data_IF_776974871906
#
_entry.id   IF_776974871906
#
_cell.length_a   1.000
_cell.length_b   1.000
_cell.length_c   1.000
_cell.angle_alpha   90.00
_cell.angle_beta   90.00
_cell.angle_gamma   90.00
#
_symmetry.space_group_name_H-M   'P 1'
#
loop_
_entity.id
_entity.type
_entity.pdbx_description
1 polymer ?
#
# COMPACT_ATOMS: atom_id res chain seq x y z
N UNK A 1 -7.86 -0.30 -5.13
CA UNK A 1 -7.18 -2.13 -4.19
C UNK A 1 -6.67 -1.20 -2.45
N UNK A 2 -7.65 -1.06 -1.60
CA UNK A 2 -7.82 -0.86 -0.43
C UNK A 2 -7.83 -2.15 0.30
N UNK A 3 -7.19 -3.00 1.28
CA UNK A 3 -6.93 -3.64 1.95
C UNK A 3 -8.00 -3.30 3.35
N UNK A 4 -9.01 -4.17 3.44
CA UNK A 4 -9.99 -3.43 5.04
C UNK A 4 -9.86 -5.07 5.90
N UNK A 5 -9.18 -4.90 7.02
CA UNK A 5 -9.19 -5.39 7.86
C UNK A 5 -9.92 -5.32 9.16
N UNK A 6 -10.74 -6.14 9.86
CA UNK A 6 -11.67 -5.67 10.95
C UNK A 6 -11.17 -5.95 12.26
N UNK A 7 -11.29 -5.72 13.40
CA UNK A 7 -10.49 -6.32 14.68
C UNK A 7 -11.75 -6.09 15.83
N UNK A 8 -12.04 -7.28 16.62
CA UNK A 8 -12.84 -6.92 17.35
C UNK A 8 -12.58 -7.56 18.89
N UNK A 9 -13.09 -7.26 19.66
CA UNK A 9 -12.73 -7.43 21.43
C UNK A 9 -14.06 -6.98 22.34
N UNK A 10 -13.83 -7.72 22.89
CA UNK A 10 -14.94 -7.19 24.21
C UNK A 10 -14.93 -5.61 24.72
N UNK A 11 -13.64 -4.62 24.42
CA UNK A 11 -13.20 -3.60 24.85
C UNK A 11 -13.82 -2.62 23.72
N UNK A 12 -14.35 -3.50 22.32
CA UNK A 12 -14.31 -2.63 21.22
C UNK A 12 -13.71 -2.93 19.93
N UNK A 13 -14.67 -1.89 18.76
CA UNK A 13 -14.13 -2.77 17.72
C UNK A 13 -14.05 -1.41 16.67
N UNK A 14 -12.74 -1.86 15.82
CA UNK A 14 -12.32 -0.82 14.77
C UNK A 14 -11.73 -1.39 13.31
N UNK A 15 -11.23 -0.96 12.35
CA UNK A 15 -11.45 -1.48 10.47
C UNK A 15 -9.78 -0.06 10.73
N UNK A 16 -8.93 -0.93 10.22
CA UNK A 16 -7.85 -0.92 9.26
C UNK A 16 -7.92 -1.05 8.17
N UNK A 17 -7.59 0.36 7.47
CA UNK A 17 -7.81 0.15 6.00
C UNK A 17 -6.30 0.92 5.12
N UNK A 18 -5.78 -0.08 4.93
CA UNK A 18 -4.11 -0.28 4.31
C UNK A 18 -4.53 -0.05 2.61
N UNK A 19 -3.95 1.31 2.12
CA UNK A 19 -3.56 1.63 0.93
C UNK A 19 -2.53 2.66 0.28
N UNK A 20 -2.38 2.64 -0.98
CA UNK A 20 -1.09 3.40 -1.41
C UNK A 20 -2.21 4.65 -2.09
N UNK A 21 -1.94 5.58 -2.71
CA UNK A 21 -2.23 6.59 -3.12
C UNK A 21 -2.35 6.35 -4.40
N UNK A 22 -3.55 6.11 -5.57
CA UNK A 22 -4.00 6.21 -6.30
C UNK A 22 -4.92 6.58 -7.10
N UNK A 23 -5.13 8.08 -8.04
CA UNK A 23 -5.67 8.57 -8.80
C UNK A 23 -5.93 9.64 -9.58
N UNK A 24 -6.26 9.92 -10.31
CA UNK A 24 -5.37 10.81 -11.74
C UNK A 24 -5.32 12.48 -11.00
N UNK A 25 -3.93 13.33 -11.62
CA UNK A 25 -3.91 14.24 -11.17
C UNK A 25 -4.67 15.30 -11.59
N UNK A 26 -4.34 15.88 -11.31
CA UNK A 26 -5.30 17.46 -11.04
C UNK A 26 -5.07 18.07 -13.07
N UNK A 27 -4.65 17.84 -13.47
CA UNK A 27 -4.05 18.46 -14.92
C UNK A 27 -4.59 17.31 -15.88
N UNK A 28 -5.13 16.47 -15.59
CA UNK A 28 -5.56 14.98 -16.04
C UNK A 28 -4.29 14.28 -16.88
N UNK A 29 -3.25 14.53 -17.13
CA UNK A 29 -1.60 14.04 -17.77
C UNK A 29 -1.31 12.86 -17.36
N UNK A 30 -1.43 12.26 -15.87
CA UNK A 30 -0.98 11.59 -15.24
C UNK A 30 -1.67 11.55 -14.12
N UNK A 31 -0.96 9.81 -13.32
CA UNK A 31 -1.54 9.77 -12.04
C UNK A 31 -0.81 10.08 -11.13
N UNK A 32 -1.22 10.24 -9.93
CA UNK A 32 -0.69 10.51 -8.75
C UNK A 32 -0.61 9.15 -8.19
N UNK A 33 0.63 9.16 -7.64
CA UNK A 33 1.10 7.48 -7.34
C UNK A 33 2.46 7.87 -6.69
N UNK A 34 2.61 8.27 -5.30
CA UNK A 34 3.44 8.21 -4.47
C UNK A 34 4.18 7.02 -4.06
N UNK A 35 5.27 7.20 -3.41
CA UNK A 35 5.93 6.04 -2.73
C UNK A 35 5.58 6.02 -1.14
N UNK A 36 4.14 5.97 -0.99
CA UNK A 36 3.31 6.43 0.13
C UNK A 36 2.50 5.00 0.15
N UNK A 37 2.42 4.19 1.56
CA UNK A 37 1.48 3.74 2.29
C UNK A 37 0.78 4.44 3.61
N UNK A 38 -0.52 4.14 3.40
CA UNK A 38 -1.38 4.88 4.39
C UNK A 38 -1.72 3.96 5.22
N UNK A 39 -2.16 3.73 6.30
CA UNK A 39 -3.27 3.05 7.01
C UNK A 39 -3.86 3.61 8.20
N UNK A 40 -5.32 4.02 7.75
CA UNK A 40 -6.49 4.86 8.47
C UNK A 40 -6.89 3.85 9.14
N UNK A 41 -7.13 4.08 10.30
CA UNK A 41 -7.36 3.59 11.26
C UNK A 41 -9.15 3.80 11.82
N UNK A 42 -10.06 3.70 11.45
CA UNK A 42 -11.77 3.67 11.65
C UNK A 42 -11.66 3.10 13.24
N UNK A 43 -12.21 3.99 13.99
CA UNK A 43 -12.65 3.41 15.36
C UNK A 43 -14.46 3.35 15.05
N UNK A 44 -14.93 1.97 15.71
CA UNK A 44 -15.98 1.87 15.48
C UNK A 44 -16.97 2.25 16.60
N UNK A 45 -16.41 1.87 17.64
CA UNK A 45 -17.21 1.85 19.35
C UNK A 45 -16.11 1.20 20.03
N UNK A 46 -16.39 1.47 21.27
CA UNK A 46 -15.48 1.03 22.76
C UNK A 46 -14.80 1.78 22.92
N UNK A 47 -13.44 1.32 23.57
CA UNK A 47 -12.17 1.49 23.99
C UNK A 47 -10.99 0.91 23.71
N UNK A 48 -11.07 0.18 22.39
CA UNK A 48 -10.11 -1.16 22.02
C UNK A 48 -8.59 -1.05 22.31
N UNK A 49 -7.92 -1.75 22.51
CA UNK A 49 -6.14 -1.38 22.75
C UNK A 49 -5.57 -2.43 21.90
N UNK A 50 -4.69 -1.79 21.34
CA UNK A 50 -3.65 -2.49 20.53
C UNK A 50 -2.72 -1.56 20.50
N UNK A 51 -0.92 -2.45 19.98
CA UNK A 51 0.09 -2.11 20.00
C UNK A 51 0.87 -1.78 18.45
N UNK A 52 1.33 -0.87 18.10
CA UNK A 52 1.87 -0.84 16.93
C UNK A 52 3.10 -1.54 16.89
N UNK A 53 3.68 -2.59 16.09
CA UNK A 53 4.59 -3.23 16.41
C UNK A 53 5.44 -2.39 14.93
N UNK A 54 6.02 -1.06 15.15
CA UNK A 54 6.89 -0.55 13.38
C UNK A 54 8.48 -1.20 14.09
N UNK A 55 8.55 -1.87 12.66
CA UNK A 55 10.01 -3.01 12.57
C UNK A 55 10.47 -2.73 11.46
N UNK A 56 10.98 -1.43 10.83
CA UNK A 56 11.24 -1.50 9.56
C UNK A 56 12.84 -2.06 9.06
N UNK A 57 12.63 -2.42 7.87
CA UNK A 57 13.88 -3.31 7.22
C UNK A 57 14.37 -2.88 5.72
N UNK A 58 15.12 -1.58 5.75
CA UNK A 58 15.32 -0.90 5.04
C UNK A 58 16.85 -1.45 4.11
N UNK A 59 17.15 -1.51 3.26
CA UNK A 59 17.85 -2.24 2.61
C UNK A 59 18.02 -4.08 3.23
N UNK A 60 16.54 -4.55 2.45
CA UNK A 60 16.55 -5.41 2.62
C UNK A 60 16.84 -6.43 4.17
N UNK A 61 17.22 -5.62 5.17
CA UNK A 61 17.59 -6.03 6.38
C UNK A 61 19.43 -6.45 6.33
N UNK A 62 19.71 -6.43 5.34
CA UNK A 62 21.36 -6.32 5.31
C UNK A 62 22.11 -5.13 6.51
N UNK A 63 21.64 -4.59 7.60
CA UNK A 63 22.28 -3.68 8.34
C UNK A 63 21.63 -3.55 9.84
N UNK A 64 22.22 -3.07 10.37
CA UNK A 64 21.47 -2.43 11.73
C UNK A 64 20.66 -1.22 11.29
N UNK A 65 19.33 -1.17 12.20
CA UNK A 65 18.10 -0.18 11.80
C UNK A 65 18.97 1.22 12.74
N UNK A 66 18.99 2.14 11.97
CA UNK A 66 18.65 3.45 12.64
C UNK A 66 17.07 4.38 12.97
N UNK A 67 17.02 4.33 14.73
CA UNK A 67 15.58 5.02 14.02
C UNK A 67 15.43 6.35 14.49
N UNK A 68 15.42 7.49 14.14
CA UNK A 68 16.04 8.39 14.90
C UNK A 68 14.42 9.43 14.71
N UNK A 69 13.89 9.98 15.73
CA UNK A 69 12.81 10.57 16.07
C UNK A 69 12.64 11.84 16.39
N UNK A 70 11.96 12.76 15.45
CA UNK A 70 11.51 13.93 15.38
C UNK A 70 10.24 14.44 16.11
N UNK A 71 9.46 15.78 15.99
CA UNK A 71 8.29 15.91 16.73
C UNK A 71 6.94 15.16 15.32
N UNK A 72 7.58 15.40 14.24
CA UNK A 72 6.93 15.04 13.10
C UNK A 72 6.81 14.00 12.28
N UNK A 73 7.59 13.03 12.52
CA UNK A 73 8.07 11.72 12.25
C UNK A 73 9.19 10.87 12.81
N UNK A 74 9.23 9.51 12.46
CA UNK A 74 10.08 8.79 12.50
C UNK A 74 11.22 8.65 11.61
N UNK A 75 12.69 8.69 11.53
CA UNK A 75 12.61 8.03 10.31
C UNK A 75 13.95 7.29 10.87
N UNK A 76 13.75 6.01 9.47
CA UNK A 76 14.50 4.52 9.55
C UNK A 76 14.96 5.06 8.45
N UNK A 77 16.35 4.22 8.61
CA UNK A 77 17.63 3.73 7.75
C UNK A 77 18.44 2.88 8.04
N UNK A 78 19.01 2.40 6.99
CA UNK A 78 20.56 1.30 7.30
C UNK A 78 21.54 2.24 7.76
N UNK A 79 22.37 1.82 8.28
CA UNK A 79 23.59 2.20 8.87
C UNK A 79 24.61 2.24 8.51
N UNK A 80 25.10 1.43 7.15
CA UNK A 80 25.90 1.87 6.24
C UNK A 80 25.39 2.31 5.00
N UNK A 81 24.20 2.26 4.44
CA UNK A 81 23.49 2.56 3.24
C UNK A 81 22.24 3.50 3.77
N UNK A 82 22.80 4.38 3.60
CA UNK A 82 20.91 5.99 3.84
C UNK A 82 20.67 5.58 2.78
N UNK A 83 20.63 5.22 1.81
CA UNK A 83 19.89 5.56 0.20
C UNK A 83 18.40 5.38 0.66
N UNK A 84 18.05 4.64 1.41
CA UNK A 84 16.86 4.12 1.29
C UNK A 84 16.11 4.56 2.89
N UNK A 85 15.54 5.00 2.80
CA UNK A 85 15.18 6.01 4.33
C UNK A 85 13.73 6.05 3.99
N UNK A 86 13.13 5.50 5.00
CA UNK A 86 11.52 5.14 5.36
C UNK A 86 11.16 6.92 6.54
N UNK A 87 10.40 7.54 6.48
CA UNK A 87 9.38 8.36 7.50
C UNK A 87 8.23 7.48 7.83
N UNK A 88 7.94 7.52 8.74
CA UNK A 88 6.54 7.04 9.36
C UNK A 88 6.31 8.17 9.93
N UNK A 89 4.97 9.19 9.81
CA UNK A 89 4.06 10.27 10.34
C UNK A 89 2.78 9.58 10.72
N UNK A 90 2.63 10.02 11.67
CA UNK A 90 1.34 9.42 12.68
C UNK A 90 0.44 10.42 12.91
N UNK A 91 -0.48 9.92 13.47
CA UNK A 91 -1.84 11.28 14.33
C UNK A 91 -1.28 10.80 15.35
N UNK A 92 -0.78 9.45 16.24
CA UNK A 92 -1.05 9.10 17.48
C UNK A 92 0.67 9.26 17.56
N UNK A 93 1.07 9.09 18.75
CA UNK A 93 2.30 9.98 19.77
C UNK A 93 3.58 8.87 19.44
N UNK A 94 4.39 9.29 18.41
CA UNK A 94 5.60 8.41 17.71
C UNK A 94 6.62 8.07 18.63
N UNK A 95 6.05 8.47 20.30
CA UNK A 95 6.84 8.37 20.95
C UNK A 95 6.75 6.55 21.71
N UNK A 96 5.46 6.67 21.93
CA UNK A 96 4.51 5.10 21.81
C UNK A 96 4.45 4.69 21.15
N UNK A 97 4.70 4.78 20.19
CA UNK A 97 5.03 3.73 18.61
C UNK A 97 6.27 3.04 18.66
N UNK A 98 7.23 4.20 19.18
CA UNK A 98 8.78 3.52 19.25
C UNK A 98 8.84 2.56 20.91
N UNK A 99 8.36 3.09 21.54
CA UNK A 99 8.36 2.39 22.79
C UNK A 99 7.14 1.01 23.04
N UNK A 100 6.60 0.78 21.80
CA UNK A 100 5.42 -0.20 21.44
C UNK A 100 4.49 -0.61 22.37
N UNK A 101 4.14 0.63 23.86
CA UNK A 101 3.07 1.20 24.28
C UNK A 101 1.54 0.59 23.62
N UNK A 102 0.75 0.76 24.98
CA UNK A 102 -0.36 -0.27 24.29
C UNK A 102 -0.95 1.48 23.89
N UNK A 103 -1.82 1.28 23.30
CA UNK A 103 -2.62 2.66 22.91
C UNK A 103 -4.21 2.17 22.92
N UNK A 104 -4.86 3.26 23.42
CA UNK A 104 -6.11 3.09 23.71
C UNK A 104 -6.77 3.89 22.53
N UNK A 105 -7.85 3.12 21.72
CA UNK A 105 -8.38 3.95 20.83
C UNK A 105 -9.83 4.37 20.82
N UNK A 106 -10.08 5.97 20.59
CA UNK A 106 -11.14 6.58 21.48
C UNK A 106 -11.74 7.50 20.19
N UNK A 107 -11.05 7.41 18.78
CA UNK A 107 -11.36 8.24 17.65
C UNK A 107 -10.61 7.48 16.22
N UNK A 108 -10.73 8.14 15.19
CA UNK A 108 -10.00 8.04 13.84
C UNK A 108 -8.56 8.53 13.99
N UNK A 109 -7.86 7.56 13.88
CA UNK A 109 -6.03 7.74 13.40
C UNK A 109 -5.29 6.96 12.42
N UNK A 110 -4.54 7.89 12.25
CA UNK A 110 -3.94 7.04 10.45
C UNK A 110 -2.36 6.98 11.47
N UNK A 111 -1.65 6.18 10.42
CA UNK A 111 -0.02 6.26 9.55
C UNK A 111 0.32 6.51 8.37
N UNK A 112 1.08 7.17 8.44
CA UNK A 112 1.63 7.18 6.53
C UNK A 112 3.23 7.10 7.03
N UNK A 113 3.47 5.90 5.91
CA UNK A 113 4.83 5.67 5.94
C UNK A 113 5.28 6.18 4.39
N UNK A 114 6.38 7.15 4.47
CA UNK A 114 6.75 7.73 2.81
C UNK A 114 8.14 6.95 3.06
N UNK A 115 8.53 6.84 1.49
CA UNK A 115 9.55 5.98 0.65
C UNK A 115 10.42 7.64 0.17
N UNK A 116 11.66 7.62 1.00
CA UNK A 116 12.58 8.11 0.11
C UNK A 116 12.64 10.22 0.22
N UNK A 117 11.39 10.28 0.35
CA UNK A 117 10.54 11.70 0.46
C UNK A 117 9.97 11.86 2.14
N UNK A 118 10.13 13.24 2.15
CA UNK A 118 9.44 13.74 3.22
C UNK A 118 8.56 14.70 2.76
N UNK A 119 7.53 14.06 3.98
CA UNK A 119 5.65 14.68 3.14
C UNK A 119 5.80 15.89 4.21
N UNK A 120 4.91 17.07 3.70
CA UNK A 120 4.07 17.83 4.53
C UNK A 120 2.93 17.14 5.69
N UNK A 121 3.07 17.13 7.20
CA UNK A 121 2.49 16.59 7.71
C UNK A 121 1.26 16.98 7.55
N UNK A 122 0.41 15.96 7.61
CA UNK A 122 -1.02 16.01 6.97
C UNK A 122 -1.86 15.34 8.76
N UNK A 123 -3.27 16.32 8.68
CA UNK A 123 -4.27 15.74 9.74
C UNK A 123 -5.19 14.39 8.98
N UNK A 124 -5.84 14.21 10.06
CA UNK A 124 -6.97 13.05 9.72
C UNK A 124 -7.99 13.69 7.96
N UNK A 125 -8.01 14.68 8.41
CA UNK A 125 -9.02 14.90 7.20
C UNK A 125 -8.64 15.08 5.91
N UNK A 126 -7.09 15.49 5.50
CA UNK A 126 -6.67 15.02 4.64
C UNK A 126 -6.24 13.80 4.22
N UNK A 127 -6.25 12.73 5.08
CA UNK A 127 -6.29 11.74 4.63
C UNK A 127 -7.24 10.89 4.83
N UNK A 128 -8.46 11.13 5.20
CA UNK A 128 -9.74 10.90 4.64
C UNK A 128 -10.08 11.37 3.29
N UNK A 129 -9.42 12.62 2.26
CA UNK A 129 -9.51 12.84 1.19
C UNK A 129 -8.60 11.98 0.32
N UNK A 130 -7.30 11.49 0.62
CA UNK A 130 -6.58 10.59 0.28
C UNK A 130 -7.35 9.35 0.15
N UNK A 131 -7.93 8.61 0.91
CA UNK A 131 -8.75 7.31 1.01
C UNK A 131 -9.95 7.78 -0.09
N UNK A 132 -10.71 8.61 0.30
CA UNK A 132 -12.02 8.50 -0.78
C UNK A 132 -11.05 8.88 -2.15
N UNK A 133 -10.40 9.93 -2.40
CA UNK A 133 -10.19 9.61 -4.18
C UNK A 133 -9.21 8.33 -4.51
N UNK A 134 -8.62 7.77 -4.08
CA UNK A 134 -8.20 6.51 -4.32
C UNK A 134 -9.19 5.32 -3.97
N UNK A 135 -10.28 5.31 -3.44
CA UNK A 135 -11.52 4.63 -3.71
C UNK A 135 -12.10 4.60 -4.44
N UNK A 136 -12.68 5.99 -4.96
CA UNK A 136 -13.17 6.46 -5.89
C UNK A 136 -12.42 5.99 -7.65
N UNK A 137 -11.52 6.10 -7.60
CA UNK A 137 -10.38 5.76 -8.62
C UNK A 137 -10.99 4.24 -9.17
N UNK A 138 -10.60 3.24 -7.88
CA UNK A 138 -10.79 1.79 -7.96
C UNK A 138 -12.09 1.53 -8.37
N UNK A 139 -12.80 2.09 -7.51
CA UNK A 139 -14.41 1.83 -8.18
C UNK A 139 -14.45 2.22 -9.69
N UNK A 140 -14.68 3.41 -10.26
CA UNK A 140 -14.59 4.07 -11.32
C UNK A 140 -14.28 3.31 -12.45
N UNK A 141 -12.95 2.20 -12.27
CA UNK A 141 -12.41 1.45 -13.21
C UNK A 141 -12.67 0.01 -12.93
N UNK A 142 -13.35 -0.49 -11.54
CA UNK A 142 -14.17 -1.91 -11.76
C UNK A 142 -15.35 -1.63 -12.65
N UNK A 143 -16.04 -0.40 -12.18
CA UNK A 143 -17.53 -0.40 -12.83
C UNK A 143 -17.09 -0.45 -14.25
N UNK A 144 -16.05 0.08 -15.28
CA UNK A 144 -15.92 0.25 -16.68
C UNK A 144 -15.72 -1.54 -17.33
N UNK A 145 -15.48 -2.79 -16.42
CA UNK A 145 -15.60 -4.42 -16.44
C UNK A 145 -16.43 -4.66 -16.90
N UNK A 146 -16.01 -5.86 -17.85
CA UNK A 146 -17.62 -6.32 -18.21
C UNK A 146 -18.32 -7.01 -17.21
N UNK A 147 -19.10 -6.99 -16.87
CA UNK A 147 -20.35 -8.03 -16.04
C UNK A 147 -20.56 -9.94 -16.25
N UNK A 148 -20.33 -10.01 -16.04
CA UNK A 148 -20.41 -11.76 -15.92
C UNK A 148 -21.58 -12.43 -14.69
N UNK A 149 -22.53 -13.18 -15.34
CA UNK A 149 -23.27 -14.26 -14.63
C UNK A 149 -22.50 -15.50 -13.43
N UNK A 150 -21.33 -15.28 -13.93
CA UNK A 150 -21.01 -16.70 -13.10
C UNK A 150 -19.30 -15.92 -12.94
N UNK A 151 -18.71 -16.10 -11.69
CA UNK A 151 -17.60 -16.03 -11.44
C UNK A 151 -17.46 -14.40 -11.00
N UNK A 152 -17.93 -13.39 -11.88
CA UNK A 152 -17.64 -12.31 -11.68
C UNK A 152 -17.37 -11.97 -10.51
N UNK A 153 -16.65 -11.91 -9.24
CA UNK A 153 -15.92 -11.07 -8.14
C UNK A 153 -14.74 -11.97 -8.44
N UNK A 154 -14.92 -12.71 -8.73
CA UNK A 154 -13.01 -13.77 -9.11
C UNK A 154 -12.75 -13.07 -10.08
N UNK A 155 -13.30 -12.67 -11.23
CA UNK A 155 -12.88 -12.07 -12.35
C UNK A 155 -12.43 -10.39 -11.88
N UNK A 156 -13.18 -10.18 -11.57
CA UNK A 156 -13.33 -8.21 -11.19
C UNK A 156 -11.89 -8.03 -10.20
N UNK A 157 -11.53 -9.32 -9.21
CA UNK A 157 -10.49 -9.59 -8.44
C UNK A 157 -9.17 -9.85 -9.26
N UNK A 158 -9.49 -11.01 -10.32
CA UNK A 158 -7.93 -11.13 -11.06
C UNK A 158 -8.18 -9.52 -12.16
N UNK A 159 -8.96 -8.68 -12.47
CA UNK A 159 -8.42 -7.70 -12.74
C UNK A 159 -7.96 -6.44 -12.39
N UNK A 160 -8.29 -6.36 -11.43
CA UNK A 160 -7.59 -5.50 -10.43
C UNK A 160 -5.96 -6.00 -10.09
N UNK A 161 -5.87 -6.95 -10.20
CA UNK A 161 -4.35 -7.62 -9.66
C UNK A 161 -3.55 -7.09 -11.02
N UNK A 162 -4.05 -7.93 -12.29
CA UNK A 162 -3.83 -7.62 -13.49
C UNK A 162 -3.05 -5.55 -13.82
N UNK A 163 -4.18 -5.34 -13.34
CA UNK A 163 -4.25 -3.23 -13.23
C UNK A 163 -3.01 -2.53 -12.27
N UNK A 164 -2.67 -3.83 -10.83
CA UNK A 164 -1.63 -3.54 -10.34
C UNK A 164 -0.88 -3.87 -10.21
N UNK A 165 -0.38 -4.62 -11.93
CA UNK A 165 0.87 -5.17 -12.34
C UNK A 165 1.20 -4.21 -13.64
N UNK A 166 0.37 -3.68 -13.68
CA UNK A 166 0.84 -2.68 -14.78
C UNK A 166 1.34 -1.14 -14.60
N UNK A 167 2.69 -0.78 -14.94
CA UNK A 167 3.81 -0.17 -14.60
C UNK A 167 3.19 1.25 -15.15
N UNK A 168 3.93 2.54 -15.03
CA UNK A 168 2.88 3.72 -15.81
C UNK A 168 3.80 4.19 -16.83
N UNK A 169 5.17 3.32 -17.22
CA UNK A 169 5.04 2.93 -19.17
C UNK A 169 4.42 2.34 -19.77
N UNK A 170 3.14 1.50 -19.44
CA UNK A 170 2.46 0.46 -19.74
C UNK A 170 3.30 -1.31 -19.95
N UNK A 171 4.36 -1.69 -19.52
CA UNK A 171 4.82 -2.39 -19.09
C UNK A 171 3.80 -3.49 -18.02
N UNK A 172 3.98 -4.29 -18.24
CA UNK A 172 3.30 -5.54 -17.18
C UNK A 172 4.59 -6.36 -16.72
N UNK A 173 4.33 -6.26 -14.96
CA UNK A 173 5.57 -7.17 -14.63
C UNK A 173 5.07 -8.48 -14.32
N UNK A 174 5.31 -9.20 -14.62
CA UNK A 174 5.56 -10.84 -14.08
C UNK A 174 4.81 -11.52 -12.82
N UNK A 175 5.86 -10.33 -11.76
CA UNK A 175 5.30 -10.60 -10.60
C UNK A 175 5.89 -9.23 -9.67
N UNK A 176 5.35 -9.13 -8.32
CA UNK A 176 5.73 -7.91 -7.57
C UNK A 176 6.81 -8.44 -6.50
N UNK A 177 6.47 -9.89 -6.70
CA UNK A 177 7.01 -10.28 -5.08
C UNK A 177 8.60 -10.87 -5.91
N UNK A 178 9.55 -10.87 -4.63
CA UNK A 178 11.03 -11.13 -4.82
C UNK A 178 11.06 -12.48 -3.48
N UNK A 179 10.30 -12.68 -2.29
CA UNK A 179 9.80 -13.39 -1.50
C UNK A 179 11.27 -14.12 -1.78
N UNK A 180 10.90 -15.48 -2.14
CA UNK A 180 11.25 -17.26 -2.36
C UNK A 180 11.88 -16.91 -3.48
N UNK A 181 13.52 -17.70 -3.45
CA UNK A 181 13.89 -18.16 -4.47
C UNK A 181 13.98 -18.96 -5.32
N UNK A 182 13.07 -19.33 -6.15
CA UNK A 182 12.88 -20.81 -6.88
C UNK A 182 14.07 -21.87 -6.55
N UNK A 183 15.66 -21.46 -6.89
CA UNK A 183 16.40 -22.75 -6.60
C UNK A 183 17.19 -21.79 -5.13
N UNK A 184 17.22 -22.03 -4.07
CA UNK A 184 18.44 -21.41 -3.12
C UNK A 184 19.81 -21.51 -3.25
N UNK A 185 20.32 -20.46 -3.51
CA UNK A 185 21.82 -20.82 -3.90
C UNK A 185 22.42 -20.85 -5.22
N UNK A 186 21.33 -21.25 -6.43
CA UNK A 186 21.70 -21.66 -7.33
C UNK A 186 21.25 -20.17 -8.19
N UNK A 187 21.72 -20.91 -9.62
CA UNK A 187 21.69 -19.54 -10.84
C UNK A 187 20.30 -19.31 -11.03
N UNK A 188 19.85 -20.30 -11.22
CA UNK A 188 18.17 -19.94 -11.17
C UNK A 188 17.19 -19.49 -10.32
N UNK A 189 17.27 -18.35 -10.04
CA UNK A 189 16.21 -17.20 -10.10
C UNK A 189 16.10 -15.82 -10.50
N UNK A 190 15.06 -16.15 -10.83
CA UNK A 190 14.72 -15.01 -11.85
C UNK A 190 14.12 -14.17 -11.24
N UNK A 191 14.48 -12.97 -12.08
CA UNK A 191 13.56 -11.76 -11.66
C UNK A 191 12.61 -11.12 -12.09
N UNK A 192 10.87 -11.74 -11.36
CA UNK A 192 9.65 -10.99 -12.12
C UNK A 192 9.27 -9.93 -12.45
N UNK A 193 9.83 -9.20 -11.29
CA UNK A 193 9.77 -7.58 -11.00
C UNK A 193 9.67 -6.48 -12.48
N UNK A 194 10.24 -7.18 -13.51
CA UNK A 194 10.58 -7.27 -15.03
C UNK A 194 9.57 -7.51 -15.95
N UNK A 195 9.06 -6.17 -17.15
CA UNK A 195 8.46 -7.18 -18.31
C UNK A 195 8.63 -8.53 -18.74
N UNK A 196 8.13 -9.49 -18.41
CA UNK A 196 8.24 -10.57 -19.24
C UNK A 196 7.28 -10.80 -20.84
N UNK A 197 7.74 -10.58 -21.84
CA UNK A 197 7.23 -10.51 -23.02
C UNK A 197 6.07 -11.78 -23.00
N UNK A 198 6.28 -12.81 -22.45
CA UNK A 198 4.86 -14.08 -22.81
C UNK A 198 3.91 -13.65 -21.54
N UNK A 199 4.26 -12.97 -20.60
CA UNK A 199 3.20 -13.10 -19.37
C UNK A 199 2.68 -11.56 -19.89
N UNK A 200 3.14 -10.73 -20.31
CA UNK A 200 2.65 -8.93 -20.88
C UNK A 200 1.58 -9.39 -21.65
N UNK A 201 1.50 -10.77 -22.66
CA UNK A 201 1.09 -10.45 -23.75
C UNK A 201 -0.33 -11.26 -22.88
N UNK A 202 -0.54 -12.34 -22.63
CA UNK A 202 -1.36 -12.76 -21.88
C UNK A 202 -2.27 -11.70 -20.95
N UNK A 203 -1.46 -11.25 -20.60
CA UNK A 203 -2.52 -10.03 -19.74
C UNK A 203 -3.04 -9.16 -20.39
N UNK A 204 -2.55 -8.72 -21.33
CA UNK A 204 -3.08 -7.61 -22.51
C UNK A 204 -4.29 -8.38 -23.24
N UNK A 205 -3.81 -10.04 -23.58
CA UNK A 205 -5.25 -10.58 -23.98
C UNK A 205 -6.27 -10.50 -23.18
N UNK A 206 -6.28 -11.30 -21.74
CA UNK A 206 -6.97 -11.18 -20.93
C UNK A 206 -7.78 -9.96 -20.78
N UNK A 207 -7.03 -9.21 -20.86
CA UNK A 207 -7.95 -7.45 -20.73
C UNK A 207 -8.59 -7.24 -21.54
N UNK A 208 -8.28 -7.13 -22.70
CA UNK A 208 -9.04 -6.97 -24.47
C UNK A 208 -10.10 -8.04 -24.51
N UNK A 209 -10.10 -9.22 -23.53
CA UNK A 209 -11.33 -10.04 -23.21
C UNK A 209 -12.73 -9.28 -22.20
N UNK A 210 -12.00 -8.74 -20.94
CA UNK A 210 -12.85 -8.69 -20.33
C UNK A 210 -12.96 -7.33 -20.08
N UNK A 211 -12.32 -6.69 -20.40
CA UNK A 211 -12.76 -4.92 -20.48
C UNK A 211 -12.80 -4.10 -21.52
N UNK A 212 -13.68 -3.72 -21.54
CA UNK A 212 -14.20 -2.24 -22.56
C UNK A 212 -12.34 -1.93 -22.79
N UNK A 213 -12.26 -1.38 -24.22
CA UNK A 213 -10.79 -0.61 -24.60
C UNK A 213 -10.46 0.44 -23.25
N UNK A 214 -9.54 0.60 -22.99
CA UNK A 214 -9.36 2.50 -22.60
C UNK A 214 -8.79 3.00 -23.32
N UNK A 215 -9.46 4.01 -23.51
CA UNK A 215 -8.55 5.36 -24.42
C UNK A 215 -7.83 5.57 -23.75
#
# INVERSE_FOLDING_TARGET
NILSTQFSSDEGEFVVLDYMPCYRSQDETGHYLPAELYRYIHWIKGKPRFKINYHPAPNYAQGQVILNITPQYIESYCSFDNKDRQYLYASLSLQDIKEKKEIILEKDEFLLLSYNEKVIPIDIEREKIEYCRTLVYWLNWTDRSKKYTLYNDVIERSLLVLKLMSYHNGAVLAALTTSLPEAVGEVRNWDYRFCWLRDASMSIETCLLYTSPSP
#
